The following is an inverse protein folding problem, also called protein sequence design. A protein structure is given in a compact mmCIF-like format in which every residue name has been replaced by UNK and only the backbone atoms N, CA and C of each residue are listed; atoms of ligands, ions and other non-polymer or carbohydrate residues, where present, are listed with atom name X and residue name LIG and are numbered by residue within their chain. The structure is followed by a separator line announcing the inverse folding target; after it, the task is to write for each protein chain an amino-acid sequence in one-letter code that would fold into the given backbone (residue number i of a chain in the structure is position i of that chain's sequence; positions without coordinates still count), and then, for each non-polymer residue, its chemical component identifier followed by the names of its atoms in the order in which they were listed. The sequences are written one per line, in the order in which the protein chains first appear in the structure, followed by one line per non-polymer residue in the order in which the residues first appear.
data_IF_649159498489
#
_entry.id   IF_649159498489
#
_cell.length_a   1.000
_cell.length_b   1.000
_cell.length_c   1.000
_cell.angle_alpha   90.00
_cell.angle_beta   90.00
_cell.angle_gamma   90.00
#
_symmetry.space_group_name_H-M   'P 1'
#
loop_
_entity.id
_entity.type
_entity.pdbx_description
1 polymer ?
#
# COMPACT_ATOMS: atom_id res chain seq x y z
N UNK A 1 15.86 15.17 17.75
CA UNK A 1 17.57 14.70 17.59
C UNK A 1 18.26 13.61 18.22
N UNK A 2 18.62 14.41 19.43
CA UNK A 2 19.05 14.36 20.58
C UNK A 2 18.76 12.58 21.12
N UNK A 3 17.20 12.53 21.15
CA UNK A 3 16.32 11.08 21.54
C UNK A 3 16.54 10.05 20.72
N UNK A 4 17.08 10.43 19.05
CA UNK A 4 17.15 9.10 17.90
C UNK A 4 18.48 8.47 18.12
N UNK A 5 19.34 9.82 18.65
CA UNK A 5 21.07 9.49 18.99
C UNK A 5 21.03 8.30 19.80
N UNK A 6 21.13 8.39 20.95
CA UNK A 6 20.89 7.46 22.38
C UNK A 6 19.76 6.23 22.00
N UNK A 7 19.40 6.23 21.05
CA UNK A 7 18.10 4.38 21.11
C UNK A 7 19.44 3.62 20.38
N UNK A 8 19.32 2.79 21.15
CA UNK A 8 19.79 1.65 20.79
C UNK A 8 20.02 0.85 19.68
N UNK A 9 20.63 0.61 19.22
CA UNK A 9 20.91 -0.02 17.81
C UNK A 9 19.49 -0.72 17.64
N UNK A 10 19.62 -1.68 18.18
CA UNK A 10 17.96 -2.89 18.03
C UNK A 10 16.55 -1.81 17.77
N UNK A 11 16.47 -1.26 17.97
CA UNK A 11 15.53 -0.17 17.78
C UNK A 11 15.80 0.67 17.09
N UNK A 12 16.31 1.16 16.51
CA UNK A 12 16.66 1.83 14.82
C UNK A 12 16.37 0.76 14.16
N UNK A 13 16.73 -0.15 13.84
CA UNK A 13 16.20 -0.93 12.64
C UNK A 13 15.27 -1.74 13.08
N UNK A 14 14.18 -2.08 14.37
CA UNK A 14 12.93 -2.45 14.36
C UNK A 14 12.40 -1.25 13.36
N UNK A 15 12.68 -0.12 14.15
CA UNK A 15 11.41 0.78 13.40
C UNK A 15 12.01 1.26 12.05
N UNK A 16 13.13 0.98 11.45
CA UNK A 16 12.92 0.73 10.13
C UNK A 16 12.05 -0.33 9.35
N UNK A 17 12.52 -1.49 10.28
CA UNK A 17 11.52 -2.33 9.56
C UNK A 17 10.13 -2.37 9.91
N UNK A 18 9.49 -1.57 10.93
CA UNK A 18 8.04 -1.05 11.10
C UNK A 18 7.56 -0.41 10.01
N UNK A 19 8.27 0.89 9.61
CA UNK A 19 8.38 1.76 8.69
C UNK A 19 7.74 1.15 7.49
N UNK A 20 8.85 0.05 6.69
CA UNK A 20 8.80 -0.44 5.83
C UNK A 20 7.59 -1.30 5.35
N UNK A 21 7.36 -2.44 7.10
CA UNK A 21 6.01 -3.43 6.68
C UNK A 21 4.89 -2.56 6.66
N UNK A 22 4.68 -1.23 7.55
CA UNK A 22 3.48 -0.58 7.50
C UNK A 22 3.33 0.26 5.73
N UNK A 23 4.66 0.44 5.53
CA UNK A 23 4.29 0.86 3.68
C UNK A 23 3.69 0.08 2.90
N UNK A 24 4.03 -1.25 3.16
CA UNK A 24 3.71 -2.50 2.29
C UNK A 24 2.27 -2.99 2.42
N UNK A 25 1.79 -2.54 3.87
CA UNK A 25 0.06 -2.67 3.95
C UNK A 25 -0.35 -1.79 3.22
N UNK A 26 -0.53 -0.44 3.50
CA UNK A 26 -1.12 0.78 3.64
C UNK A 26 -0.71 0.67 1.54
N UNK A 27 0.14 0.45 0.94
CA UNK A 27 -0.30 -0.30 -0.68
C UNK A 27 -0.65 -1.22 -1.23
N UNK A 28 -0.72 -2.69 -0.04
CA UNK A 28 -2.04 -3.59 -0.48
C UNK A 28 -2.95 -2.90 -0.02
N UNK A 29 -3.25 -2.37 1.22
CA UNK A 29 -4.66 -1.85 1.11
C UNK A 29 -5.07 -1.25 0.37
N UNK A 30 -4.71 -0.09 -0.11
CA UNK A 30 -4.73 1.27 -1.10
C UNK A 30 -5.20 0.22 -2.58
N UNK A 31 -4.32 -0.54 -3.12
CA UNK A 31 -4.49 -1.42 -4.18
C UNK A 31 -5.49 -2.36 -3.80
N UNK A 32 -6.44 -2.73 -2.72
CA UNK A 32 -7.47 -3.52 -2.99
C UNK A 32 -8.88 -2.52 -2.90
N UNK A 33 -8.88 -1.77 -1.98
CA UNK A 33 -9.48 -0.36 -2.50
C UNK A 33 -9.79 0.15 -4.02
N UNK A 34 -8.65 -0.32 -4.76
CA UNK A 34 -8.76 0.55 -6.33
C UNK A 34 -9.35 -0.59 -6.90
N UNK A 35 -9.05 -1.70 -7.03
CA UNK A 35 -9.51 -2.85 -7.52
C UNK A 35 -11.00 -2.97 -7.32
N UNK A 36 -11.65 -2.99 -5.89
CA UNK A 36 -13.04 -3.04 -6.01
C UNK A 36 -13.68 -1.79 -6.44
N UNK A 37 -13.10 -0.55 -6.91
CA UNK A 37 -13.77 0.55 -7.18
C UNK A 37 -13.74 0.00 -9.11
N UNK A 38 -12.81 -0.02 -9.27
CA UNK A 38 -12.79 -0.63 -10.83
C UNK A 38 -13.94 -1.54 -10.79
N UNK A 39 -13.93 -2.68 -10.09
CA UNK A 39 -15.39 -4.55 -10.16
C UNK A 39 -16.32 -3.54 -10.26
N UNK A 40 -16.57 -2.51 -9.19
CA UNK A 40 -18.02 -2.06 -8.60
C UNK A 40 -18.28 -1.20 -10.44
N UNK A 41 -17.63 -0.12 -10.50
CA UNK A 41 -17.81 0.15 -12.20
C UNK A 41 -17.75 -0.48 -12.88
N UNK A 42 -17.09 -1.53 -13.34
CA UNK A 42 -17.13 -2.64 -14.44
C UNK A 42 -18.67 -3.32 -14.29
N UNK A 43 -19.10 -3.57 -12.89
CA UNK A 43 -20.42 -4.83 -12.72
C UNK A 43 -21.19 -3.33 -13.26
N UNK A 44 -21.99 -2.36 -13.05
CA UNK A 44 -22.72 -1.41 -13.12
C UNK A 44 -22.46 -1.77 -14.34
N UNK A 45 -21.48 -1.11 -15.38
CA UNK A 45 -21.71 -1.42 -16.66
C UNK A 45 -21.97 -2.54 -17.80
N UNK A 46 -21.83 -3.70 -16.98
CA UNK A 46 -22.10 -4.68 -17.34
C UNK A 46 -23.44 -5.99 -16.91
N UNK A 47 -24.43 -4.93 -15.92
CA UNK A 47 -25.50 -5.52 -15.19
C UNK A 47 -26.72 -5.10 -15.21
N UNK A 48 -26.51 -3.52 -15.47
CA UNK A 48 -27.00 -2.35 -15.93
C UNK A 48 -27.37 -2.08 -16.95
N UNK A 49 -26.13 -1.20 -16.85
CA UNK A 49 -26.30 0.38 -18.58
C UNK A 49 -26.18 -0.86 -20.02
N UNK A 50 -25.31 -1.85 -20.36
CA UNK A 50 -25.59 -2.59 -21.54
C UNK A 50 -26.35 -3.32 -21.61
N UNK A 51 -26.81 -4.09 -20.50
CA UNK A 51 -28.46 -4.65 -21.09
C UNK A 51 -29.48 -3.54 -21.49
N UNK A 52 -29.61 -2.57 -21.08
CA UNK A 52 -30.82 -1.63 -20.52
C UNK A 52 -30.72 -0.85 -22.04
N UNK A 53 -29.49 -0.81 -22.49
CA UNK A 53 -29.72 -0.41 -24.20
C UNK A 53 -29.68 -1.33 -24.99
N UNK A 54 -29.21 -2.58 -24.45
CA UNK A 54 -29.45 -3.54 -25.82
C UNK A 54 -31.27 -3.73 -25.65
N UNK A 55 -31.86 -4.04 -24.09
CA UNK A 55 -33.05 -4.05 -24.54
C UNK A 55 -34.33 -2.81 -25.11
N UNK A 56 -33.52 -1.81 -25.10
CA UNK A 56 -34.33 -0.64 -25.63
C UNK A 56 -34.18 -0.64 -27.06
N UNK A 57 -32.80 -1.24 -27.69
CA UNK A 57 -32.76 -1.41 -28.76
C UNK A 57 -33.39 -2.17 -29.61
N UNK A 58 -33.86 -3.26 -28.89
CA UNK A 58 -34.58 -4.69 -29.14
C UNK A 58 -36.18 -4.17 -29.35
N UNK A 59 -36.63 -3.52 -27.95
CA UNK A 59 -38.30 -3.11 -28.09
C UNK A 59 -38.33 -2.12 -29.57
N UNK A 60 -37.07 -1.18 -29.79
CA UNK A 60 -37.51 0.05 -31.38
C UNK A 60 -37.35 -1.15 -32.20
N UNK A 61 -36.44 -2.50 -31.73
CA UNK A 61 -36.93 -3.45 -33.30
C UNK A 61 -38.17 -4.35 -33.71
N UNK A 62 -38.52 -4.98 -32.18
CA UNK A 62 -39.60 -5.53 -31.78
C UNK A 62 -41.12 -4.13 -32.51
N UNK A 63 -41.32 -3.56 -32.07
CA UNK A 63 -42.23 -2.46 -32.13
C UNK A 63 -42.36 -1.95 -33.74
N UNK A 64 -40.72 -2.15 -34.23
CA UNK A 64 -40.86 -1.55 -35.75
C UNK A 64 -41.57 -2.73 -36.49
N UNK A 65 -40.93 -4.29 -36.21
CA UNK A 65 -41.41 -5.54 -37.00
C UNK A 65 -43.15 -5.97 -36.66
N UNK A 66 -44.01 -5.47 -35.48
CA UNK A 66 -45.31 -5.41 -35.21
C UNK A 66 -45.30 -4.45 -36.41
N UNK A 67 -44.96 -2.89 -36.60
CA UNK A 67 -45.53 -2.01 -37.61
C UNK A 67 -45.48 -2.80 -38.57
N UNK A 68 -44.54 -3.43 -39.16
CA UNK A 68 -43.94 -4.16 -40.69
C UNK A 68 -45.30 -5.29 -40.67
N UNK A 69 -45.54 -6.22 -39.81
CA UNK A 69 -46.76 -6.73 -39.70
C UNK A 69 -47.91 -6.67 -39.99
N UNK A 70 -48.19 -5.40 -39.42
CA UNK A 70 -49.90 -4.34 -39.17
C UNK A 70 -49.74 -3.74 -40.50
N UNK A 71 -48.54 -3.02 -41.51
CA UNK A 71 -48.35 -2.98 -43.23
C UNK A 71 -48.77 -3.79 -43.95
N UNK A 72 -48.18 -5.33 -43.79
CA UNK A 72 -48.85 -6.33 -44.66
C UNK A 72 -50.32 -6.97 -44.15
N UNK A 73 -50.45 -6.94 -43.05
CA UNK A 73 -51.88 -7.16 -42.76
C UNK A 73 -53.05 -5.80 -43.77
N UNK A 74 -52.93 -4.55 -43.65
CA UNK A 74 -53.22 -4.11 -44.84
C UNK A 74 -53.47 -3.70 -45.63
N UNK A 75 -52.25 -4.64 -46.59
CA UNK A 75 -51.94 -4.73 -48.30
C UNK A 75 -52.63 -5.94 -48.41
N UNK A 76 -52.37 -7.04 -47.31
CA UNK A 76 -53.05 -8.40 -48.39
C UNK A 76 -54.47 -8.39 -48.29
N UNK A 77 -55.39 -9.03 -49.21
CA UNK A 77 -56.40 -9.60 -48.79
C UNK A 77 -56.94 -11.20 -48.86
N UNK A 78 -55.86 -12.00 -48.61
CA UNK A 78 -55.99 -13.22 -48.29
C UNK A 78 -56.21 -13.19 -46.74
N UNK A 79 -57.83 -14.11 -46.43
CA UNK A 79 -57.93 -13.93 -45.10
C UNK A 79 -57.10 -14.74 -43.86
N UNK A 80 -56.16 -15.74 -45.22
CA UNK A 80 -55.49 -16.76 -44.45
C UNK A 80 -54.12 -16.41 -43.67
N UNK A 81 -54.00 -15.52 -44.91
CA UNK A 81 -52.51 -14.95 -44.69
C UNK A 81 -52.60 -13.28 -43.19
N UNK A 82 -53.66 -12.70 -43.56
CA UNK A 82 -53.91 -12.35 -41.97
C UNK A 82 -54.69 -13.01 -40.77
N UNK A 83 -54.45 -13.96 -40.86
CA UNK A 83 -54.99 -14.56 -39.54
C UNK A 83 -53.37 -15.37 -39.13
N UNK A 84 -52.45 -15.62 -39.90
CA UNK A 84 -51.02 -15.94 -39.76
C UNK A 84 -50.22 -14.76 -39.02
N UNK A 85 -50.52 -12.92 -40.03
CA UNK A 85 -50.17 -12.11 -39.41
C UNK A 85 -50.03 -11.47 -38.06
N UNK A 86 -51.67 -11.73 -38.33
CA UNK A 86 -52.21 -11.69 -36.31
C UNK A 86 -51.63 -12.69 -35.19
N UNK A 87 -51.19 -13.46 -35.75
CA UNK A 87 -50.58 -14.57 -34.89
C UNK A 87 -48.83 -14.18 -34.59
N UNK A 88 -48.50 -13.88 -35.49
CA UNK A 88 -47.37 -13.30 -35.30
C UNK A 88 -46.87 -12.20 -35.01
N UNK A 89 -48.01 -11.08 -35.17
CA UNK A 89 -48.29 -9.69 -34.00
C UNK A 89 -48.16 -10.16 -32.51
N UNK A 90 -49.14 -10.65 -32.37
CA UNK A 90 -49.81 -11.57 -31.04
C UNK A 90 -48.36 -11.99 -30.49
N UNK A 91 -47.64 -12.80 -30.83
CA UNK A 91 -46.33 -13.19 -30.45
C UNK A 91 -45.12 -12.22 -30.10
N UNK A 92 -44.99 -10.90 -31.14
CA UNK A 92 -44.08 -9.73 -30.91
C UNK A 92 -44.67 -9.31 -29.85
N UNK A 93 -45.69 -8.95 -29.58
CA UNK A 93 -46.78 -8.38 -28.52
C UNK A 93 -46.60 -8.86 -27.09
N UNK A 94 -46.57 -10.12 -27.05
CA UNK A 94 -45.73 -10.81 -25.79
C UNK A 94 -44.21 -10.69 -25.40
N UNK A 95 -43.66 -10.71 -26.38
CA UNK A 95 -42.32 -10.45 -26.68
C UNK A 95 -41.26 -9.12 -26.05
N UNK A 96 -42.72 -7.94 -26.32
CA UNK A 96 -42.34 -6.65 -25.91
C UNK A 96 -42.62 -6.49 -24.53
N UNK A 97 -43.78 -6.66 -24.25
CA UNK A 97 -44.50 -6.82 -23.11
C UNK A 97 -43.21 -7.57 -21.90
N UNK A 98 -42.66 -8.86 -22.18
CA UNK A 98 -41.89 -9.45 -21.98
C UNK A 98 -40.66 -8.77 -21.07
N UNK A 99 -40.00 -7.64 -22.37
CA UNK A 99 -39.15 -6.75 -22.21
C UNK A 99 -39.61 -5.62 -21.45
N UNK A 100 -40.10 -5.21 -21.50
CA UNK A 100 -40.79 -3.64 -20.42
C UNK A 100 -40.62 -4.47 -19.00
N UNK A 101 -40.83 -5.81 -18.74
CA UNK A 101 -40.85 -6.80 -17.48
C UNK A 101 -39.44 -6.72 -17.23
N UNK A 102 -38.24 -6.88 -18.42
CA UNK A 102 -37.17 -7.39 -17.77
C UNK A 102 -36.64 -5.91 -17.87
N UNK A 103 -36.85 -4.86 -18.12
CA UNK A 103 -35.99 -3.36 -17.88
C UNK A 103 -36.51 -3.19 -16.70
N UNK A 104 -37.29 -3.44 -15.97
CA UNK A 104 -37.79 -2.80 -14.86
C UNK A 104 -36.55 -3.07 -13.52
N UNK A 105 -36.13 -4.05 -13.93
CA UNK A 105 -34.95 -4.26 -13.59
C UNK A 105 -33.55 -3.80 -13.77
N UNK A 106 -33.27 -3.37 -14.02
CA UNK A 106 -32.58 -2.67 -15.13
C UNK A 106 -32.21 -0.82 -15.20
N UNK A 107 -33.42 -0.71 -14.28
CA UNK A 107 -33.53 1.15 -13.96
C UNK A 107 -32.67 1.18 -13.25
N UNK A 108 -32.23 2.55 -13.96
CA UNK A 108 -30.21 2.88 -13.39
C UNK A 108 -31.20 4.26 -12.01
N UNK A 109 -32.29 5.12 -12.68
CA UNK A 109 -32.65 5.89 -11.83
C UNK A 109 -34.15 6.91 -12.29
N UNK A 110 -34.34 7.91 -11.61
CA UNK A 110 -36.21 8.64 -11.99
C UNK A 110 -36.68 8.94 -13.83
N UNK A 111 -35.27 9.59 -14.43
CA UNK A 111 -35.11 10.03 -15.70
C UNK A 111 -35.46 8.29 -16.83
N UNK A 112 -34.77 7.88 -15.86
CA UNK A 112 -34.18 6.39 -17.13
C UNK A 112 -36.09 5.82 -16.66
N UNK A 113 -36.07 5.62 -15.52
CA UNK A 113 -37.58 5.49 -15.41
C UNK A 113 -38.71 5.96 -15.96
N UNK A 114 -38.38 7.53 -16.11
CA UNK A 114 -39.76 8.13 -16.79
C UNK A 114 -39.41 7.93 -18.45
N UNK A 115 -38.40 7.90 -18.52
CA UNK A 115 -38.52 8.03 -20.52
C UNK A 115 -39.15 6.39 -20.56
N UNK A 116 -38.77 4.89 -19.98
CA UNK A 116 -39.33 3.67 -20.01
C UNK A 116 -40.82 3.78 -19.96
N UNK A 117 -41.45 4.21 -19.16
CA UNK A 117 -42.75 4.40 -19.01
C UNK A 117 -43.14 4.85 -19.50
N UNK A 118 -43.03 6.17 -20.58
CA UNK A 118 -43.64 7.38 -21.08
C UNK A 118 -43.44 6.41 -22.10
N UNK A 119 -42.58 5.72 -23.03
CA UNK A 119 -42.38 4.63 -24.14
C UNK A 119 -43.46 3.78 -23.96
N UNK A 120 -43.69 2.67 -22.80
CA UNK A 120 -44.70 1.84 -22.65
C UNK A 120 -46.01 2.56 -22.75
N UNK A 121 -46.46 3.34 -22.34
CA UNK A 121 -47.64 4.30 -22.59
C UNK A 121 -48.25 5.07 -23.58
N UNK A 122 -46.67 5.37 -24.20
CA UNK A 122 -47.24 5.54 -25.68
C UNK A 122 -47.17 4.53 -26.80
N UNK A 123 -46.72 3.01 -26.61
CA UNK A 123 -46.97 1.80 -27.28
C UNK A 123 -48.18 1.56 -26.91
N UNK A 124 -48.98 1.13 -25.86
CA UNK A 124 -50.28 1.01 -25.61
C UNK A 124 -51.21 1.36 -25.90
N UNK A 125 -51.07 3.18 -26.11
CA UNK A 125 -51.88 3.74 -26.87
C UNK A 125 -51.85 3.68 -28.47
N UNK A 126 -50.91 3.32 -29.27
CA UNK A 126 -50.07 2.66 -30.69
C UNK A 126 -51.28 1.71 -30.56
N UNK A 127 -51.40 0.94 -29.76
CA UNK A 127 -51.87 -0.83 -29.50
C UNK A 127 -53.41 -0.41 -30.21
N UNK A 128 -53.67 0.32 -29.64
CA UNK A 128 -55.47 0.83 -29.47
C UNK A 128 -55.62 1.42 -31.11
N UNK A 129 -54.80 2.21 -31.65
CA UNK A 129 -55.26 2.38 -32.84
C UNK A 129 -55.08 1.25 -33.82
N UNK A 130 -53.67 0.36 -33.27
CA UNK A 130 -53.44 -0.86 -34.61
C UNK A 130 -54.67 -1.87 -34.31
N UNK A 131 -55.43 -1.86 -33.65
CA UNK A 131 -56.70 -2.95 -33.03
C UNK A 131 -57.76 -2.47 -33.84
N UNK A 132 -58.09 -1.06 -34.25
CA UNK A 132 -58.88 -0.20 -34.88
C UNK A 132 -58.42 -0.78 -36.74
N UNK A 133 -57.32 -0.46 -36.90
CA UNK A 133 -56.65 -1.31 -38.19
C UNK A 133 -56.52 -1.98 -38.61
N UNK A 134 -56.35 -3.42 -37.87
CA UNK A 134 -56.78 -5.28 -38.16
C UNK A 134 -58.37 -4.90 -38.33
N UNK A 135 -58.90 -4.60 -37.75
CA UNK A 135 -60.69 -4.60 -37.67
C UNK A 135 -60.92 -3.98 -39.16
N UNK A 136 -60.72 -2.38 -39.42
CA UNK A 136 -60.75 -1.98 -40.84
C UNK A 136 -60.29 -2.91 -42.02
N UNK A 137 -58.94 -3.25 -42.14
CA UNK A 137 -57.93 -4.18 -42.47
C UNK A 137 -58.75 -5.76 -43.26
N UNK A 138 -59.68 -6.48 -41.89
CA UNK A 138 -60.20 -7.55 -42.00
C UNK A 138 -61.02 -7.20 -43.09
N UNK A 139 -61.71 -6.55 -43.60
CA UNK A 139 -63.25 -5.74 -44.12
C UNK A 139 -62.72 -5.48 -45.72
N UNK A 140 -61.05 -5.42 -45.99
CA UNK A 140 -60.85 -5.32 -47.26
C UNK A 140 -61.01 -3.83 -47.61
N UNK A 141 -60.95 -2.43 -46.73
CA UNK A 141 -61.15 -1.44 -46.68
C UNK A 141 -60.05 -0.58 -46.67
N UNK A 142 -59.24 -1.08 -47.35
CA UNK A 142 -57.78 -1.01 -47.54
C UNK A 142 -57.74 0.92 -47.90
N UNK A 143 -58.77 1.72 -48.46
CA UNK A 143 -58.43 3.43 -48.27
C UNK A 143 -58.41 3.90 -46.57
N UNK A 144 -59.29 2.91 -45.96
CA UNK A 144 -59.64 3.29 -44.75
C UNK A 144 -58.64 3.20 -43.61
N UNK A 145 -58.24 2.05 -44.05
CA UNK A 145 -57.01 1.19 -43.10
C UNK A 145 -55.53 2.23 -43.32
N UNK A 146 -55.27 2.25 -44.96
CA UNK A 146 -54.51 3.41 -45.23
C UNK A 146 -54.50 4.67 -44.46
N UNK A 147 -55.56 5.33 -44.39
CA UNK A 147 -55.35 6.80 -43.77
C UNK A 147 -54.92 6.82 -42.42
N UNK A 148 -55.78 5.62 -41.83
CA UNK A 148 -55.16 5.71 -40.30
C UNK A 148 -53.79 5.43 -40.09
N UNK A 149 -53.37 3.93 -40.77
CA UNK A 149 -51.87 4.05 -40.72
C UNK A 149 -50.86 5.14 -41.15
N UNK A 150 -50.99 5.85 -42.19
CA UNK A 150 -50.02 6.83 -42.07
C UNK A 150 -50.53 8.12 -41.50
N UNK A 151 -51.62 8.44 -40.93
CA UNK A 151 -52.06 9.28 -40.12
C UNK A 151 -51.59 9.29 -38.49
N UNK A 152 -52.76 8.91 -37.63
CA UNK A 152 -52.42 9.06 -36.18
C UNK A 152 -51.40 7.98 -35.54
N UNK A 153 -51.73 7.35 -36.39
CA UNK A 153 -51.31 5.92 -35.65
C UNK A 153 -49.70 5.68 -35.99
N UNK A 154 -48.99 6.30 -37.19
CA UNK A 154 -47.72 6.58 -37.41
C UNK A 154 -47.36 7.86 -36.37
N UNK A 155 -48.27 8.83 -35.99
CA UNK A 155 -47.35 9.59 -34.81
C UNK A 155 -47.39 9.11 -33.45
N UNK A 156 -48.24 8.25 -32.86
CA UNK A 156 -47.78 7.32 -32.03
C UNK A 156 -46.59 6.02 -32.17
N UNK A 157 -46.19 5.31 -33.29
CA UNK A 157 -45.37 4.60 -33.50
C UNK A 157 -44.04 5.95 -33.65
N UNK A 158 -44.01 6.87 -34.01
CA UNK A 158 -42.66 7.88 -34.20
C UNK A 158 -42.59 8.00 -33.07
N UNK A 159 -43.00 8.56 -31.98
CA UNK A 159 -43.13 8.83 -30.74
C UNK A 159 -42.78 7.68 -30.06
N UNK A 160 -43.50 6.31 -30.09
CA UNK A 160 -42.82 5.23 -29.21
C UNK A 160 -41.31 5.16 -29.66
N UNK A 161 -40.74 5.05 -30.81
CA UNK A 161 -39.29 4.69 -31.54
C UNK A 161 -38.56 5.61 -31.06
N UNK A 162 -38.94 7.38 -31.19
CA UNK A 162 -37.97 8.13 -30.31
C UNK A 162 -37.80 7.86 -29.06
N UNK A 163 -38.86 7.63 -28.27
CA UNK A 163 -38.66 7.36 -26.62
C UNK A 163 -37.68 6.20 -26.54
N UNK A 164 -37.80 5.07 -26.88
CA UNK A 164 -36.57 4.44 -27.46
C UNK A 164 -34.74 4.85 -27.06
N UNK A 165 -35.43 5.52 -28.67
CA UNK A 165 -33.97 6.09 -29.15
C UNK A 165 -33.29 7.10 -27.99
N UNK A 166 -34.16 7.64 -27.42
CA UNK A 166 -33.78 8.96 -25.70
C UNK A 166 -33.70 7.54 -24.81
N UNK A 167 -34.13 6.42 -24.61
CA UNK A 167 -33.42 5.60 -23.09
C UNK A 167 -32.08 4.95 -23.70
N UNK A 168 -31.91 4.93 -25.12
CA UNK A 168 -30.92 4.07 -25.78
C UNK A 168 -29.43 5.33 -25.17
N UNK A 169 -29.60 6.57 -25.78
CA UNK A 169 -28.91 7.46 -25.74
C UNK A 169 -28.65 8.17 -24.31
N UNK A 170 -29.66 8.04 -23.64
CA UNK A 170 -29.58 8.37 -21.98
C UNK A 170 -28.98 7.14 -21.18
N UNK A 171 -28.95 5.80 -21.34
CA UNK A 171 -28.26 4.66 -21.05
C UNK A 171 -26.64 4.58 -21.60
N UNK A 172 -26.59 4.92 -22.87
CA UNK A 172 -25.42 4.95 -23.24
C UNK A 172 -24.36 6.47 -22.93
N UNK A 173 -25.03 7.25 -22.98
CA UNK A 173 -24.42 8.46 -22.36
C UNK A 173 -23.98 8.36 -20.51
N UNK A 174 -24.77 7.76 -19.87
CA UNK A 174 -24.70 7.83 -18.31
C UNK A 174 -23.65 6.41 -18.11
N UNK A 175 -23.34 5.17 -19.49
CA UNK A 175 -22.63 4.32 -19.24
C UNK A 175 -20.80 4.70 -19.87
N UNK A 176 -20.90 6.10 -20.36
CA UNK A 176 -19.64 6.91 -20.75
C UNK A 176 -19.37 7.56 -19.78
N UNK A 177 -20.46 8.60 -19.30
CA UNK A 177 -20.04 9.11 -17.51
C UNK A 177 -19.42 8.63 -16.92
N UNK A 178 -19.95 7.13 -16.54
CA UNK A 178 -19.51 6.42 -15.61
C UNK A 178 -18.58 5.86 -15.68
N UNK A 179 -17.70 5.80 -17.23
CA UNK A 179 -16.49 4.72 -17.38
C UNK A 179 -15.32 5.92 -16.92
N UNK A 180 -16.03 7.38 -17.92
CA UNK A 180 -15.37 8.06 -17.61
C UNK A 180 -14.07 8.89 -15.83
N UNK A 181 -15.92 8.72 -15.21
CA UNK A 181 -15.12 9.06 -13.91
C UNK A 181 -14.65 7.79 -13.23
N UNK A 182 -14.92 6.92 -13.36
CA UNK A 182 -14.15 6.12 -13.44
C UNK A 182 -12.33 5.70 -13.82
N UNK A 183 -12.06 5.90 -14.75
CA UNK A 183 -10.87 6.71 -15.48
C UNK A 183 -10.15 7.65 -14.25
N UNK A 184 -10.72 8.44 -14.01
CA UNK A 184 -10.46 9.68 -13.22
C UNK A 184 -10.04 9.37 -12.16
N UNK A 185 -11.21 8.71 -11.56
CA UNK A 185 -11.18 8.02 -9.87
C UNK A 185 -9.38 6.94 -9.99
N UNK A 186 -9.09 6.19 -11.00
CA UNK A 186 -8.03 5.12 -11.51
C UNK A 186 -6.77 5.96 -11.76
N UNK A 187 -6.80 7.35 -11.98
CA UNK A 187 -6.02 8.35 -12.52
C UNK A 187 -5.28 8.84 -11.47
N UNK A 188 -6.60 9.52 -10.37
CA UNK A 188 -6.28 9.92 -9.18
C UNK A 188 -5.42 9.03 -8.06
N UNK A 189 -6.03 7.87 -8.04
CA UNK A 189 -5.37 6.68 -7.02
C UNK A 189 -4.01 6.33 -7.32
N UNK A 190 -4.31 6.25 -8.64
CA UNK A 190 -2.39 6.20 -9.13
C UNK A 190 -1.44 6.93 -8.69
N UNK A 191 -1.45 8.55 -8.70
CA UNK A 191 -1.26 9.89 -8.21
C UNK A 191 -1.18 9.71 -6.84
N UNK A 192 -1.54 9.53 -5.79
CA UNK A 192 -1.93 9.70 -4.66
C UNK A 192 -0.68 8.09 -4.21
N UNK A 193 -0.74 6.89 -5.10
CA UNK A 193 0.16 6.08 -4.70
C UNK A 193 1.63 6.12 -4.89
N UNK A 194 1.61 6.70 -6.10
CA UNK A 194 2.91 7.16 -6.60
C UNK A 194 3.72 8.12 -5.44
N UNK A 195 2.88 9.18 -5.00
CA UNK A 195 3.22 9.93 -4.44
C UNK A 195 3.86 9.43 -2.68
N UNK A 196 2.84 8.80 -2.40
CA UNK A 196 2.66 8.00 -0.86
C UNK A 196 3.68 7.14 -0.79
N UNK A 197 4.40 6.68 -2.18
CA UNK A 197 5.21 4.97 -2.08
C UNK A 197 6.59 6.19 -2.32
N UNK A 198 6.68 7.24 -3.15
CA UNK A 198 7.79 8.19 -3.25
C UNK A 198 8.39 8.36 -1.76
N UNK A 199 7.44 9.09 -0.89
CA UNK A 199 7.71 9.53 0.49
C UNK A 199 8.07 8.87 1.06
N UNK A 200 7.43 7.11 1.40
CA UNK A 200 7.71 6.14 2.08
C UNK A 200 9.42 5.64 1.80
N UNK A 201 9.66 5.50 0.72
CA UNK A 201 11.04 5.32 -0.06
C UNK A 201 11.64 6.74 0.43
N UNK A 202 11.43 7.65 0.13
CA UNK A 202 12.49 8.71 0.52
C UNK A 202 12.47 8.69 1.67
N UNK A 203 11.20 8.81 3.04
CA UNK A 203 12.01 8.33 4.28
C UNK A 203 13.13 6.89 4.63
N UNK A 204 12.64 6.03 4.39
CA UNK A 204 13.70 4.76 4.58
C UNK A 204 15.22 5.12 3.83
N UNK A 205 15.16 5.39 2.45
CA UNK A 205 16.70 6.19 2.23
C UNK A 205 17.17 7.40 3.34
N UNK A 206 16.58 8.08 4.15
CA UNK A 206 17.03 9.00 4.93
C UNK A 206 17.20 7.88 5.91
N UNK A 207 16.65 7.46 6.85
CA UNK A 207 16.48 6.74 8.17
C UNK A 207 17.79 5.57 7.42
N UNK A 208 17.77 4.66 6.37
CA UNK A 208 19.27 3.98 6.17
C UNK A 208 20.82 4.91 6.57
N UNK A 209 20.36 6.37 5.48
CA UNK A 209 21.76 7.13 5.40
C UNK A 209 21.95 7.27 6.95
N UNK A 210 20.79 7.46 7.63
CA UNK A 210 21.33 8.63 9.12
C UNK A 210 21.48 7.47 9.80
N UNK A 211 21.50 6.06 9.83
CA UNK A 211 21.84 4.37 10.62
C UNK A 211 23.29 4.86 10.62
N UNK A 212 23.42 4.54 9.00
CA UNK A 212 24.59 4.29 8.67
C UNK A 212 25.62 5.11 9.22
N UNK A 213 25.66 6.63 8.83
CA UNK A 213 26.56 7.65 9.59
C UNK A 213 26.44 7.48 11.12
N UNK A 214 25.29 7.22 11.86
CA UNK A 214 25.71 7.45 13.25
C UNK A 214 26.13 6.10 13.80
N UNK A 215 25.92 4.98 12.65
CA UNK A 215 27.12 3.94 13.57
C UNK A 215 28.69 3.40 13.05
N UNK A 216 28.75 3.99 11.64
CA UNK A 216 30.03 4.09 10.91
C UNK A 216 31.15 4.59 11.54
N UNK A 217 31.04 5.76 11.95
CA UNK A 217 31.99 7.00 12.38
C UNK A 217 32.56 6.53 14.06
N UNK A 218 31.69 5.96 15.12
CA UNK A 218 31.69 5.87 16.19
C UNK A 218 32.52 4.73 15.99
N UNK A 219 31.73 3.30 15.29
CA UNK A 219 32.87 2.33 14.86
C UNK A 219 33.55 2.10 14.46
N UNK A 220 34.37 3.04 14.15
CA UNK A 220 35.56 3.24 13.23
C UNK A 220 37.11 3.81 14.30
N UNK A 221 36.06 4.44 15.07
CA UNK A 221 37.09 5.28 16.06
C UNK A 221 37.08 4.34 17.19
N UNK A 222 36.17 3.55 17.46
CA UNK A 222 36.88 1.97 18.40
C UNK A 222 37.46 1.12 17.89
N UNK A 223 37.54 0.73 16.57
CA UNK A 223 38.40 0.02 15.90
C UNK A 223 39.50 0.42 16.09
N UNK A 224 39.97 1.86 15.87
CA UNK A 224 41.57 2.24 15.41
C UNK A 224 42.14 2.39 16.87
N UNK A 225 41.03 2.71 17.89
CA UNK A 225 41.71 3.21 19.77
C UNK A 225 42.26 2.19 20.12
N UNK A 226 41.08 0.64 19.87
CA UNK A 226 41.56 -0.55 20.57
C UNK A 226 42.85 -1.81 19.60
N UNK A 227 43.25 -0.68 18.00
CA UNK A 227 44.27 -1.19 17.41
C UNK A 227 45.39 -0.69 18.00
N UNK A 228 45.47 0.72 18.49
CA UNK A 228 46.11 1.08 18.89
C UNK A 228 46.70 0.99 20.60
N UNK A 229 45.59 0.75 21.13
CA UNK A 229 45.65 -0.06 22.72
C UNK A 229 46.55 -1.23 22.65
N UNK A 230 45.87 -1.99 21.55
CA UNK A 230 46.54 -3.40 21.06
C UNK A 230 48.35 -3.26 20.58
N UNK A 231 48.50 -2.07 19.87
CA UNK A 231 50.25 -1.76 19.83
C UNK A 231 50.55 -1.44 20.98
N UNK A 232 50.09 -1.35 21.83
CA UNK A 232 50.66 -1.04 23.53
C UNK A 232 50.45 0.84 23.94
N UNK A 233 49.73 1.36 22.97
CA UNK A 233 49.84 2.61 23.20
C UNK A 233 48.79 3.01 24.01
N UNK A 234 48.85 2.96 25.32
CA UNK A 234 48.20 3.69 26.04
C UNK A 234 47.27 5.05 26.13
N UNK A 235 47.78 5.71 25.23
CA UNK A 235 47.72 7.20 25.49
C UNK A 235 46.40 7.74 24.30
N UNK A 236 45.50 6.93 24.39
CA UNK A 236 44.40 6.63 23.94
C UNK A 236 43.12 6.65 24.54
N UNK A 237 42.08 7.76 23.94
CA UNK A 237 41.00 7.90 24.57
C UNK A 237 39.96 8.10 23.61
N UNK A 238 39.06 7.65 23.79
CA UNK A 238 37.53 7.39 22.89
C UNK A 238 36.66 8.32 23.36
N UNK A 239 36.10 9.14 22.77
CA UNK A 239 35.35 10.60 22.86
C UNK A 239 34.10 9.92 22.94
N UNK A 240 33.23 9.28 22.41
CA UNK A 240 32.10 8.82 21.92
C UNK A 240 31.40 8.74 23.47
N UNK A 241 30.16 9.61 23.51
CA UNK A 241 29.43 9.54 24.28
C UNK A 241 28.05 9.27 24.30
N UNK A 242 27.04 8.34 24.44
CA UNK A 242 25.89 7.64 23.69
C UNK A 242 25.31 6.78 24.79
N UNK A 243 23.92 6.79 25.05
CA UNK A 243 23.09 5.96 25.57
C UNK A 243 22.95 4.56 25.15
N UNK A 244 23.84 4.65 23.99
CA UNK A 244 23.39 2.97 23.16
C UNK A 244 24.25 1.67 23.55
N UNK A 245 24.53 0.79 22.61
CA UNK A 245 25.57 -0.08 22.95
C UNK A 245 27.00 0.17 22.32
N UNK A 246 27.19 1.04 21.51
CA UNK A 246 28.74 1.97 21.43
C UNK A 246 29.00 2.92 22.51
N UNK A 247 28.28 3.30 23.01
CA UNK A 247 28.69 3.98 24.00
C UNK A 247 29.01 3.26 25.35
N UNK A 248 28.24 2.30 25.68
CA UNK A 248 28.74 1.58 27.16
C UNK A 248 29.82 0.99 26.78
N UNK A 249 30.17 0.37 25.31
CA UNK A 249 31.26 0.00 24.96
C UNK A 249 32.43 0.60 24.99
N UNK A 250 32.17 2.19 24.35
CA UNK A 250 33.62 3.75 24.35
C UNK A 250 33.41 3.39 26.27
N UNK A 251 32.75 3.85 27.07
CA UNK A 251 33.34 3.70 28.35
C UNK A 251 33.96 2.42 29.17
N UNK A 252 33.41 1.21 28.47
CA UNK A 252 34.26 0.26 29.04
C UNK A 252 35.50 0.34 28.71
N UNK A 253 35.96 0.53 27.38
CA UNK A 253 37.31 0.23 26.90
C UNK A 253 37.84 1.47 27.50
N UNK A 254 37.59 2.82 27.50
CA UNK A 254 37.90 3.54 28.24
C UNK A 254 38.86 3.40 30.15
N UNK A 255 37.49 3.04 30.53
CA UNK A 255 37.89 2.12 31.56
C UNK A 255 38.94 1.21 31.80
N UNK A 256 38.83 -0.06 30.78
CA UNK A 256 40.51 -0.67 30.84
C UNK A 256 41.19 -0.20 30.31
N UNK A 257 41.48 1.38 29.60
CA UNK A 257 42.89 1.76 29.15
C UNK A 257 43.24 2.49 30.41
N UNK A 258 42.07 3.18 31.41
CA UNK A 258 42.67 3.63 32.42
C UNK A 258 43.47 2.81 33.98
N UNK A 259 42.82 1.48 33.66
CA UNK A 259 43.18 0.68 34.57
C UNK A 259 44.70 -0.15 33.97
N UNK A 260 44.39 -0.06 32.91
CA UNK A 260 46.18 -0.80 32.00
C UNK A 260 47.35 0.38 32.38
N UNK A 261 46.89 1.59 32.50
CA UNK A 261 48.07 2.96 32.68
C UNK A 261 48.40 2.75 33.95
N UNK A 262 47.02 2.54 34.91
CA UNK A 262 47.38 2.46 36.81
C UNK A 262 48.55 1.57 37.10
N UNK A 263 48.03 0.01 36.27
CA UNK A 263 49.03 -1.12 36.74
C UNK A 263 50.75 -0.65 35.80
N UNK A 264 51.18 0.07 34.81
CA UNK A 264 51.88 0.09 34.09
C UNK A 264 52.66 1.57 34.92
N UNK A 265 51.90 2.52 34.72
CA UNK A 265 52.17 3.52 35.98
C UNK A 265 52.64 3.07 37.51
N UNK A 266 52.30 1.84 38.34
CA UNK A 266 52.48 1.49 39.19
C UNK A 266 54.17 0.77 39.51
N UNK A 267 53.62 -0.23 38.00
CA UNK A 267 54.99 -1.14 38.12
C UNK A 267 56.06 -0.40 37.40
N UNK A 268 56.12 0.46 37.04
CA UNK A 268 57.47 1.53 36.27
C UNK A 268 57.94 2.16 37.95
N UNK A 269 56.94 2.68 38.76
CA UNK A 269 57.27 3.32 39.99
C UNK A 269 57.99 2.57 41.03
N UNK A 270 57.48 1.08 41.35
CA UNK A 270 57.98 0.54 42.30
C UNK A 270 59.20 -0.29 41.88
N UNK A 271 59.36 -0.80 40.37
CA UNK A 271 60.47 -1.15 39.71
C UNK A 271 61.39 0.10 39.84
N UNK A 272 61.59 1.03 39.42
CA UNK A 272 62.17 2.27 39.57
C UNK A 272 62.60 2.74 41.28
N UNK A 273 61.79 2.47 42.41
CA UNK A 273 62.57 2.46 43.58
C UNK A 273 63.22 1.19 44.00
N UNK A 274 62.68 0.03 43.78
CA UNK A 274 63.50 -1.05 43.84
C UNK A 274 64.90 -0.97 43.25
N UNK A 275 65.07 -0.44 42.15
CA UNK A 275 66.50 -0.20 41.54
C UNK A 275 66.94 0.55 42.15
N UNK A 276 66.70 1.67 42.63
CA UNK A 276 67.45 2.83 43.83
C UNK A 276 67.48 2.15 44.90
N UNK A 277 67.46 0.45 45.10
CA UNK A 277 67.57 0.08 46.40
C UNK A 277 66.20 0.90 47.89
N UNK A 278 64.90 1.44 47.38
CA UNK A 278 64.46 1.57 48.24
C UNK A 278 63.28 0.57 48.21
N UNK A 279 63.56 -0.45 49.18
CA UNK A 279 62.84 -1.67 49.52
C UNK A 279 61.78 -1.68 50.27
N UNK A 280 61.08 -0.38 51.10
CA UNK A 280 60.04 -0.10 51.37
C UNK A 280 58.96 0.50 50.57
N UNK A 281 59.07 0.35 49.38
CA UNK A 281 58.04 0.41 48.10
C UNK A 281 56.89 -0.12 48.41
N UNK A 282 55.71 0.12 48.52
CA UNK A 282 54.53 -0.34 48.02
C UNK A 282 53.52 0.47 46.88
N UNK A 283 52.65 -1.03 46.69
CA UNK A 283 51.86 -0.40 45.61
C UNK A 283 51.06 0.54 46.24
N UNK A 284 50.35 1.93 44.98
CA UNK A 284 49.96 3.05 45.43
C UNK A 284 48.13 2.40 44.68
N UNK A 285 48.09 1.32 43.95
CA UNK A 285 46.94 1.25 43.34
C UNK A 285 46.32 -0.04 43.29
N UNK A 286 46.95 -0.72 44.84
CA UNK A 286 46.67 -2.42 44.69
C UNK A 286 44.96 -2.94 44.25
N UNK A 287 43.95 -1.88 44.30
CA UNK A 287 42.49 -2.06 43.94
C UNK A 287 42.58 -1.90 42.20
N UNK A 288 43.53 -1.61 41.61
CA UNK A 288 44.21 -2.01 40.18
C UNK A 288 44.07 -3.60 39.49
N UNK A 289 44.99 -3.85 40.70
CA UNK A 289 45.29 -5.31 40.12
C UNK A 289 44.17 -6.38 40.66
N UNK A 290 43.24 -6.50 40.18
CA UNK A 290 41.93 -7.22 40.47
C UNK A 290 42.16 -8.34 39.06
N UNK A 291 41.17 -9.72 39.55
CA UNK A 291 40.94 -10.57 38.11
C UNK A 291 42.86 -11.05 38.31
N UNK A 292 42.49 -11.36 36.81
CA UNK A 292 44.13 -11.88 36.19
C UNK A 292 45.31 -10.78 36.14
N UNK A 293 45.14 -9.81 36.61
CA UNK A 293 46.24 -8.61 36.65
C UNK A 293 46.76 -9.11 38.08
N UNK A 294 46.27 -9.60 39.35
CA UNK A 294 46.53 -9.72 40.51
C UNK A 294 47.52 -10.69 41.01
N UNK A 295 48.12 -11.75 40.06
CA UNK A 295 49.74 -12.66 39.94
C UNK A 295 50.85 -11.42 40.03
N UNK A 296 51.12 -9.89 39.20
CA UNK A 296 51.60 -9.75 38.83
C UNK A 296 51.71 -8.32 40.21
N UNK A 297 51.40 -8.34 40.90
CA UNK A 297 51.09 -7.57 42.05
C UNK A 297 52.17 -8.87 43.44
N UNK A 298 51.76 -9.54 43.12
CA UNK A 298 52.26 -10.99 44.09
C UNK A 298 53.08 -10.64 43.67
N UNK A 299 53.78 -11.15 42.51
CA UNK A 299 54.94 -11.00 41.93
C UNK A 299 56.09 -10.08 42.33
N UNK A 300 55.54 -8.93 42.19
CA UNK A 300 56.48 -7.68 42.78
C UNK A 300 56.77 -7.61 44.02
N UNK A 301 55.89 -8.17 45.10
CA UNK A 301 55.84 -8.03 46.12
C UNK A 301 56.81 -9.18 46.78
N UNK A 302 56.60 -10.45 46.17
CA UNK A 302 57.89 -11.26 46.53
C UNK A 302 58.92 -10.85 45.61
N UNK A 303 58.90 -10.43 45.08
CA UNK A 303 60.47 -10.23 44.34
C UNK A 303 61.29 -9.24 45.23
N UNK A 304 60.41 -7.82 45.90
CA UNK A 304 60.23 -7.03 46.90
C UNK A 304 61.16 -7.56 48.01
N UNK A 305 60.42 -8.56 48.59
CA UNK A 305 60.94 -9.35 49.64
C UNK A 305 61.74 -10.45 49.57
N UNK A 306 62.19 -10.89 48.50
CA UNK A 306 63.43 -11.16 48.26
C UNK A 306 64.76 -10.36 48.04
N UNK A 307 64.62 -9.10 47.54
CA UNK A 307 65.81 -8.48 47.62
C UNK A 307 66.22 -7.55 49.18
N UNK A 308 65.32 -7.53 49.88
CA UNK A 308 64.97 -7.24 51.51
C UNK A 308 66.20 -7.98 51.93
N UNK A 309 65.48 -9.81 51.69
CA UNK A 309 66.61 -10.79 52.15
C UNK A 309 68.06 -10.67 52.02
N UNK A 310 67.91 -10.61 50.69
CA UNK A 310 69.68 -10.42 49.85
C UNK A 310 70.17 -9.08 50.73
N UNK A 311 69.81 -8.05 50.44
CA UNK A 311 70.62 -7.18 51.54
C UNK A 311 70.94 -7.25 52.86
N UNK A 312 70.31 -7.96 53.69
CA UNK A 312 70.44 -8.22 54.78
C UNK A 312 71.99 -9.09 55.01
N UNK A 313 71.26 -10.49 54.29
CA UNK A 313 72.69 -11.11 54.22
C UNK A 313 73.83 -10.76 53.70
N UNK A 314 73.93 -9.62 53.13
CA UNK A 314 75.33 -8.89 52.07
C UNK A 314 75.74 -8.04 53.76
N UNK A 315 74.59 -7.00 54.17
CA UNK A 315 75.08 -6.61 55.50
C UNK A 315 75.29 -7.64 56.47
N UNK A 316 75.34 -8.62 56.71
CA UNK A 316 75.71 -9.46 57.83
C UNK A 316 76.84 -9.84 57.60
N UNK A 317 77.11 -10.25 55.72
CA UNK A 317 78.78 -10.89 55.41
C UNK A 317 79.69 -9.74 55.84
N UNK A 318 79.27 -7.71 55.10
CA UNK A 318 79.58 -7.35 55.35
C UNK A 318 80.51 -6.98 56.81
N UNK A 319 79.58 -7.78 57.84
CA UNK A 319 79.74 -7.10 59.16
C UNK A 319 80.77 -8.39 59.67
N UNK A 320 80.64 -9.31 59.20
CA UNK A 320 81.39 -11.06 59.66
C UNK A 320 82.45 -10.28 59.09
N UNK A 321 83.23 -9.57 57.65
CA UNK A 321 84.55 -9.94 57.01
C UNK A 321 85.11 -8.48 57.81
N UNK A 322 84.32 -7.63 58.16
CA UNK A 322 85.05 -5.95 58.57
C UNK A 322 85.60 -6.02 60.00
N UNK A 323 85.37 -7.30 60.64
CA UNK A 323 86.11 -7.46 62.05
C UNK A 323 87.30 -8.24 61.74
#
# INVERSE_FOLDING_TARGET
MKHFRNARLKKKLILLGIVSVLGLVLMGASSLITTNQIRKSSTDMTQAWLPSVIIAEELNTATSDYRINEYNHVITHDEAVMEELEKEMALVCEDIEDKFRQYESLITNETDERLMREAEDVWHEYLEYSKEILEISRRNDTDDARELIIGQSRDYFNQVSSLFIDVVDFNKNGAEAASAYADTLYIRMIKIKMTTMGLISLLIIIMVVYIIKAVEKPVEELVEGTRRLASGDLSVSLNYESDDELGVLTESVNTLVHRLRAIIGDQKRVLRELGCENFDVKSECENAYSGDFAPILYSLEGLRSRLIHLKKQTQDIKRKNGK
#
